data_IF_116390708832
#
_entry.id   IF_116390708832
#
_cell.length_a   1.000
_cell.length_b   1.000
_cell.length_c   1.000
_cell.angle_alpha   90.00
_cell.angle_beta   90.00
_cell.angle_gamma   90.00
#
_symmetry.space_group_name_H-M   'P 1'
#
loop_
_entity.id
_entity.type
_entity.pdbx_description
1 polymer ?
#
# COMPACT_ATOMS: atom_id res chain seq x y z
N UNK A 1 50.85 -4.26 55.88
CA UNK A 1 48.90 -4.70 56.39
C UNK A 1 48.34 -4.72 54.87
N UNK A 2 48.39 -5.76 54.14
CA UNK A 2 47.58 -6.17 53.02
C UNK A 2 46.34 -6.16 53.02
N UNK A 3 45.53 -5.44 51.98
CA UNK A 3 43.65 -5.57 52.25
C UNK A 3 43.43 -6.33 50.49
N UNK A 4 43.77 -7.45 50.25
CA UNK A 4 42.75 -7.88 49.34
C UNK A 4 41.56 -7.78 49.23
N UNK A 5 41.13 -7.02 48.14
CA UNK A 5 39.83 -6.65 47.90
C UNK A 5 39.60 -8.19 46.86
N UNK A 6 38.90 -8.80 47.23
CA UNK A 6 37.63 -10.43 46.89
C UNK A 6 37.00 -9.83 45.88
N UNK A 7 37.19 -9.77 44.29
CA UNK A 7 36.29 -9.51 43.31
C UNK A 7 35.22 -10.66 43.12
N UNK A 8 34.41 -11.07 44.14
CA UNK A 8 33.07 -11.55 43.62
C UNK A 8 32.50 -11.28 42.36
N UNK A 9 32.60 -12.59 41.31
CA UNK A 9 32.05 -12.40 40.05
C UNK A 9 30.20 -12.99 40.48
N UNK A 10 29.69 -11.77 40.60
CA UNK A 10 28.68 -12.58 40.03
C UNK A 10 27.81 -13.02 38.99
N UNK A 11 27.82 -14.50 39.56
CA UNK A 11 27.23 -15.04 38.34
C UNK A 11 25.38 -14.46 38.03
N UNK A 12 25.28 -14.31 36.49
CA UNK A 12 23.99 -14.42 35.66
C UNK A 12 23.32 -15.30 36.74
N UNK A 13 22.12 -14.65 37.05
CA UNK A 13 21.02 -14.72 37.78
C UNK A 13 20.47 -15.97 36.60
N UNK A 14 19.83 -17.31 37.25
CA UNK A 14 19.18 -18.20 36.58
C UNK A 14 17.87 -17.43 35.87
N UNK A 15 17.45 -16.63 36.33
CA UNK A 15 16.29 -15.76 35.47
C UNK A 15 16.46 -15.10 34.27
N UNK A 16 17.91 -14.26 34.64
CA UNK A 16 18.57 -13.54 33.41
C UNK A 16 19.19 -14.78 32.31
N UNK A 17 19.52 -15.76 32.60
CA UNK A 17 19.91 -16.86 31.33
C UNK A 17 18.56 -16.95 30.72
N UNK A 18 17.38 -17.62 31.50
CA UNK A 18 16.03 -18.06 30.92
C UNK A 18 15.26 -17.11 30.24
N UNK A 19 15.57 -15.81 30.62
CA UNK A 19 14.68 -14.69 29.98
C UNK A 19 15.78 -14.60 28.32
N UNK A 20 17.17 -15.19 28.43
CA UNK A 20 18.18 -14.76 27.41
C UNK A 20 17.80 -16.00 26.35
N UNK A 21 17.17 -16.99 26.80
CA UNK A 21 16.99 -18.49 25.99
C UNK A 21 15.92 -18.15 25.67
N UNK A 22 14.31 -17.95 26.25
CA UNK A 22 13.32 -17.33 26.05
C UNK A 22 13.01 -16.32 24.78
N UNK A 23 14.07 -15.37 24.79
CA UNK A 23 14.24 -14.46 23.16
C UNK A 23 14.81 -15.00 22.17
N UNK A 24 15.74 -16.34 22.30
CA UNK A 24 16.02 -16.81 21.50
C UNK A 24 15.37 -18.00 20.40
N UNK A 25 13.97 -17.73 20.67
CA UNK A 25 12.93 -19.17 19.80
C UNK A 25 12.83 -19.26 18.47
N UNK A 26 13.49 -20.16 18.09
CA UNK A 26 13.04 -20.06 16.26
C UNK A 26 12.05 -19.43 15.66
N UNK A 27 10.94 -19.66 16.61
CA UNK A 27 9.93 -18.46 15.91
C UNK A 27 10.15 -16.96 15.87
N UNK A 28 10.56 -16.68 17.10
CA UNK A 28 11.05 -15.21 17.37
C UNK A 28 11.68 -15.11 16.30
N UNK A 29 12.43 -15.51 16.06
CA UNK A 29 14.16 -15.50 15.08
C UNK A 29 13.25 -14.98 13.71
N UNK A 30 12.23 -16.02 13.26
CA UNK A 30 11.77 -16.25 12.02
C UNK A 30 10.83 -14.97 12.00
N UNK A 31 10.09 -14.35 13.11
CA UNK A 31 9.21 -13.37 13.38
C UNK A 31 10.50 -12.11 13.07
N UNK A 32 11.08 -11.42 13.89
CA UNK A 32 12.22 -11.25 13.23
C UNK A 32 12.36 -10.54 11.65
N UNK A 33 12.87 -11.67 11.27
CA UNK A 33 13.42 -11.89 9.84
C UNK A 33 12.35 -11.28 8.81
N UNK A 34 11.23 -11.99 8.95
CA UNK A 34 9.97 -11.17 7.96
C UNK A 34 9.50 -10.10 8.60
N UNK A 35 9.52 -9.61 9.67
CA UNK A 35 9.28 -8.53 10.03
C UNK A 35 10.40 -7.64 9.24
N UNK A 36 11.90 -7.63 9.41
CA UNK A 36 12.59 -6.93 8.94
C UNK A 36 12.67 -6.90 7.20
N UNK A 37 12.68 -7.82 7.16
CA UNK A 37 12.30 -7.87 5.48
C UNK A 37 11.28 -7.12 4.63
N UNK A 38 10.17 -7.32 5.26
CA UNK A 38 8.99 -6.28 5.28
C UNK A 38 9.26 -4.73 5.34
N UNK A 39 10.07 -4.36 6.37
CA UNK A 39 9.67 -2.97 6.96
C UNK A 39 10.77 -2.38 5.49
N UNK A 40 11.96 -3.40 5.12
CA UNK A 40 13.35 -3.01 4.58
C UNK A 40 12.69 -2.14 2.96
N UNK A 41 11.50 -3.15 2.63
CA UNK A 41 11.04 -3.21 1.48
C UNK A 41 10.22 -1.78 1.64
N UNK A 42 9.65 -1.31 2.26
CA UNK A 42 8.74 -0.30 2.34
C UNK A 42 9.29 0.94 2.84
N UNK A 43 11.16 0.91 3.56
CA UNK A 43 11.78 2.01 4.35
C UNK A 43 13.12 1.90 3.12
N UNK A 44 13.26 3.03 3.16
CA UNK A 44 14.66 3.24 2.42
C UNK A 44 15.92 3.70 3.44
N UNK A 45 16.36 2.71 4.16
CA UNK A 45 17.03 2.84 5.00
C UNK A 45 18.35 3.52 4.47
N UNK A 46 18.84 3.68 3.54
CA UNK A 46 19.89 3.83 2.73
C UNK A 46 19.81 5.72 2.94
N UNK A 47 18.46 5.75 2.76
CA UNK A 47 18.63 7.05 2.69
C UNK A 47 18.41 8.00 4.15
N UNK A 48 17.90 6.85 5.03
CA UNK A 48 17.70 7.28 6.30
C UNK A 48 16.08 7.25 6.78
N UNK A 49 15.27 6.57 6.02
CA UNK A 49 13.84 6.99 6.29
C UNK A 49 13.47 5.68 7.38
N UNK A 50 12.71 6.27 8.55
CA UNK A 50 12.70 5.49 9.41
C UNK A 50 10.98 5.18 9.24
N UNK A 51 10.53 3.94 9.82
CA UNK A 51 9.13 3.38 9.70
C UNK A 51 8.09 4.66 10.30
N UNK A 52 7.01 5.15 10.16
CA UNK A 52 6.33 5.54 10.37
C UNK A 52 5.61 5.35 11.72
N UNK A 53 5.93 5.95 13.07
CA UNK A 53 5.15 5.85 14.23
C UNK A 53 3.59 5.58 14.36
N UNK A 54 3.04 5.34 14.96
CA UNK A 54 1.52 5.03 15.31
C UNK A 54 1.49 6.04 15.97
N UNK A 55 0.45 6.81 15.92
CA UNK A 55 0.18 7.85 16.94
C UNK A 55 -1.38 7.92 17.31
N UNK A 56 -1.67 8.24 18.10
CA UNK A 56 -3.39 8.42 18.47
C UNK A 56 -3.52 9.87 18.61
N UNK A 57 -2.58 10.88 18.42
CA UNK A 57 -3.16 12.42 17.83
C UNK A 57 -3.05 12.60 16.16
N UNK A 58 -3.26 10.83 15.83
CA UNK A 58 -3.36 11.68 13.89
C UNK A 58 -4.99 12.19 13.37
N UNK A 59 -4.95 12.19 12.09
CA UNK A 59 -5.60 11.85 11.38
C UNK A 59 -7.30 11.09 11.89
N UNK A 60 -6.64 10.02 12.31
CA UNK A 60 -7.37 8.62 12.11
C UNK A 60 -6.93 8.42 13.67
N UNK A 61 -7.55 7.81 14.42
CA UNK A 61 -7.44 7.14 15.47
C UNK A 61 -7.34 5.26 15.82
N UNK A 62 -7.20 4.74 16.50
CA UNK A 62 -6.95 3.17 16.50
C UNK A 62 -8.26 2.29 16.24
N UNK A 63 -9.04 3.20 16.65
CA UNK A 63 -10.97 2.22 16.70
C UNK A 63 -11.17 2.92 15.29
N UNK A 64 -10.58 3.62 14.04
CA UNK A 64 -11.03 4.23 13.15
C UNK A 64 -11.19 2.53 11.99
N UNK A 65 -11.50 2.50 11.03
CA UNK A 65 -11.71 1.53 10.08
C UNK A 65 -10.56 1.46 8.83
N UNK A 66 -9.89 3.02 8.83
CA UNK A 66 -9.11 2.99 7.70
C UNK A 66 -7.50 2.71 8.79
N UNK A 67 -7.61 2.40 9.50
CA UNK A 67 -6.70 1.57 10.42
C UNK A 67 -6.52 0.47 10.59
N UNK A 68 -7.64 -0.22 10.34
CA UNK A 68 -7.74 -1.33 10.45
C UNK A 68 -7.66 -2.25 8.88
N UNK A 69 -7.99 -1.43 7.99
CA UNK A 69 -8.15 -1.74 6.48
C UNK A 69 -6.49 -1.41 6.20
N UNK A 70 -5.79 -0.47 6.44
CA UNK A 70 -4.40 0.39 5.89
C UNK A 70 -3.20 -0.83 6.76
N UNK A 71 -3.46 -1.50 7.70
CA UNK A 71 -2.33 -1.98 9.17
C UNK A 71 -2.67 -3.42 8.46
N UNK A 72 -2.78 -4.13 7.71
CA UNK A 72 -2.38 -5.44 6.88
C UNK A 72 -1.44 -5.28 5.81
N UNK A 73 -0.15 -5.42 5.77
CA UNK A 73 0.26 -5.26 4.35
C UNK A 73 0.32 -5.81 3.35
N UNK A 74 -0.42 -7.32 3.28
CA UNK A 74 -0.67 -7.82 1.92
C UNK A 74 -1.98 -7.26 1.70
N UNK A 75 -2.71 -7.22 2.14
CA UNK A 75 -3.85 -6.43 1.61
C UNK A 75 -2.98 -4.98 1.01
N UNK A 76 -2.86 -4.37 1.16
CA UNK A 76 -2.37 -2.81 1.39
C UNK A 76 -1.29 -2.87 -0.31
N UNK A 77 -0.36 -4.07 -0.29
CA UNK A 77 0.36 -4.32 -1.33
C UNK A 77 -0.71 -4.88 -2.76
N UNK A 78 -1.59 -5.68 -2.59
CA UNK A 78 -2.16 -6.49 -3.58
C UNK A 78 -3.24 -5.36 -3.79
N UNK A 79 -3.95 -4.58 -3.16
CA UNK A 79 -4.75 -3.51 -3.25
C UNK A 79 -3.54 -2.09 -3.86
N UNK A 80 -2.68 -1.72 -3.74
CA UNK A 80 -1.81 -0.80 -4.25
C UNK A 80 -1.42 -1.31 -5.95
N UNK A 81 -1.24 -2.65 -5.89
CA UNK A 81 -0.51 -3.04 -7.11
C UNK A 81 -2.16 -2.96 -8.08
N UNK A 82 -3.32 -2.96 -7.84
CA UNK A 82 -4.49 -3.45 -8.50
C UNK A 82 -5.09 -1.98 -8.47
N UNK A 83 -5.00 -0.73 -7.71
CA UNK A 83 -5.34 0.68 -7.58
C UNK A 83 -3.95 1.33 -8.87
N UNK A 84 -2.86 0.78 -8.88
CA UNK A 84 -1.84 1.13 -10.04
C UNK A 84 -1.96 1.31 -11.29
N UNK A 85 -2.37 -0.23 -11.65
CA UNK A 85 -3.29 -1.11 -13.08
C UNK A 85 -4.62 -0.11 -13.07
N UNK A 86 -5.31 0.04 -12.12
CA UNK A 86 -6.78 1.10 -12.82
C UNK A 86 -6.45 2.32 -12.89
N UNK A 87 -5.64 3.06 -12.31
CA UNK A 87 -4.87 4.82 -12.24
C UNK A 87 -4.23 4.51 -13.90
N UNK A 88 -3.41 3.59 -14.11
CA UNK A 88 -2.49 3.77 -15.42
C UNK A 88 -3.94 3.72 -16.49
N UNK A 89 -4.86 3.39 -16.54
CA UNK A 89 -6.35 3.61 -17.59
C UNK A 89 -6.51 4.81 -18.22
N UNK A 90 -6.33 5.50 -17.08
CA UNK A 90 -6.88 7.61 -17.45
C UNK A 90 -5.99 7.74 -17.92
N UNK A 91 -5.87 8.09 -19.37
CA UNK A 91 -4.76 9.07 -19.96
C UNK A 91 -3.96 10.08 -19.52
N UNK A 92 -4.92 11.18 -18.59
CA UNK A 92 -4.31 12.28 -18.18
C UNK A 92 -3.32 11.63 -16.77
N UNK A 93 -3.91 10.70 -16.27
CA UNK A 93 -3.03 10.10 -15.32
C UNK A 93 -1.88 9.70 -15.61
N UNK A 94 -1.86 8.71 -16.23
CA UNK A 94 -1.04 8.00 -16.90
C UNK A 94 -0.03 8.87 -17.69
N UNK A 95 -0.02 10.17 -18.10
CA UNK A 95 0.38 11.23 -18.54
C UNK A 95 1.25 12.18 -17.76
N UNK A 96 0.56 11.98 -16.92
CA UNK A 96 1.02 12.59 -16.05
C UNK A 96 2.39 12.15 -14.83
N UNK A 97 2.11 10.94 -14.96
CA UNK A 97 3.05 9.53 -14.27
C UNK A 97 4.17 9.68 -15.57
N UNK A 98 3.68 9.59 -16.90
CA UNK A 98 4.96 9.39 -18.01
C UNK A 98 5.64 10.46 -18.12
N UNK A 99 5.39 11.32 -18.25
CA UNK A 99 6.24 12.94 -18.08
C UNK A 99 7.10 13.46 -16.75
N UNK A 100 6.36 13.17 -15.81
CA UNK A 100 6.50 13.63 -14.62
C UNK A 100 7.49 12.69 -13.28
N UNK A 101 7.25 11.50 -13.83
CA UNK A 101 8.35 10.39 -12.97
C UNK A 101 9.75 9.65 -13.51
N UNK A 102 10.32 9.71 -12.37
CA UNK A 102 11.02 8.33 -13.10
C UNK A 102 11.05 7.10 -12.93
N UNK A 103 9.68 6.82 -12.95
CA UNK A 103 8.86 5.17 -12.54
C UNK A 103 9.97 4.50 -13.52
N UNK A 104 10.43 4.50 -14.58
CA UNK A 104 11.30 3.35 -15.34
C UNK A 104 12.39 3.44 -14.33
N UNK A 105 12.91 4.28 -14.02
CA UNK A 105 14.46 3.95 -13.46
C UNK A 105 14.40 3.70 -11.86
N UNK A 106 13.40 4.13 -11.49
CA UNK A 106 13.20 4.04 -9.92
C UNK A 106 11.32 3.94 -9.56
N UNK A 107 10.91 2.32 -9.94
CA UNK A 107 9.70 2.03 -9.78
C UNK A 107 9.76 1.84 -8.24
N UNK A 108 10.60 1.23 -7.70
CA UNK A 108 10.42 0.87 -5.84
C UNK A 108 10.71 2.37 -5.56
N UNK A 109 11.52 2.84 -5.94
CA UNK A 109 11.42 4.11 -4.84
C UNK A 109 10.13 5.28 -4.79
N UNK A 110 9.22 4.96 -6.16
CA UNK A 110 8.33 5.53 -6.66
C UNK A 110 7.37 4.73 -5.56
N UNK A 111 7.21 3.80 -5.31
CA UNK A 111 5.73 2.89 -4.85
C UNK A 111 6.05 2.93 -3.33
N UNK A 112 7.47 3.10 -2.43
CA UNK A 112 7.68 3.48 -1.51
C UNK A 112 7.60 5.35 -1.23
N UNK A 113 7.92 5.84 -1.36
CA UNK A 113 7.40 6.91 -1.14
C UNK A 113 5.75 7.03 -1.31
N UNK A 114 4.77 6.64 -2.34
CA UNK A 114 3.38 6.42 -2.30
C UNK A 114 3.21 5.51 -0.43
N UNK A 115 3.64 4.27 -0.34
CA UNK A 115 3.25 3.43 0.69
C UNK A 115 3.80 4.63 1.91
N UNK A 116 4.90 5.29 2.40
CA UNK A 116 5.35 6.17 2.72
C UNK A 116 4.05 7.07 3.32
N UNK A 117 3.58 7.65 2.08
CA UNK A 117 2.49 9.22 1.90
C UNK A 117 1.72 8.58 3.08
N UNK A 118 0.76 7.23 2.40
CA UNK A 118 -0.18 6.48 3.02
C UNK A 118 -0.47 5.76 4.18
N UNK A 119 1.00 5.86 4.63
CA UNK A 119 1.17 5.71 6.19
C UNK A 119 1.12 6.82 7.41
N UNK A 120 2.14 8.03 6.86
CA UNK A 120 1.91 9.03 7.40
C UNK A 120 0.39 9.60 7.54
N UNK A 121 -0.40 9.65 6.50
CA UNK A 121 -1.74 10.25 6.34
C UNK A 121 -2.65 9.46 7.13
N UNK A 122 -2.58 7.73 7.38
CA UNK A 122 -3.03 6.94 7.92
C UNK A 122 -2.92 6.59 9.86
N UNK A 123 -1.27 6.74 9.79
CA UNK A 123 -1.38 6.47 11.40
C UNK A 123 -0.34 7.44 11.70
N UNK A 124 0.20 8.42 11.11
CA UNK A 124 1.23 9.65 11.53
C UNK A 124 0.57 10.97 12.54
N UNK A 125 1.03 12.02 13.34
CA UNK A 125 0.56 12.49 13.47
C UNK A 125 -0.38 13.59 12.73
N UNK A 126 -0.70 14.52 13.35
CA UNK A 126 -1.85 15.03 12.85
C UNK A 126 -1.00 16.24 11.82
N UNK A 127 0.13 17.05 12.06
CA UNK A 127 0.66 17.75 11.57
C UNK A 127 1.87 17.11 10.62
N UNK A 128 2.44 15.95 10.82
CA UNK A 128 3.23 15.03 10.44
C UNK A 128 2.14 14.88 9.06
N UNK A 129 0.54 14.41 8.87
CA UNK A 129 0.16 14.08 8.00
C UNK A 129 -0.97 15.17 6.90
N UNK A 130 -0.33 15.96 7.53
CA UNK A 130 -1.15 17.94 7.14
C UNK A 130 0.13 17.54 6.17
N UNK A 131 1.53 18.43 6.85
CA UNK A 131 2.33 19.02 6.09
C UNK A 131 2.70 17.55 4.58
N UNK A 132 2.45 16.18 4.86
CA UNK A 132 2.44 15.12 3.71
C UNK A 132 1.49 15.86 2.43
N UNK A 133 0.62 15.71 3.10
CA UNK A 133 -0.79 16.42 1.69
C UNK A 133 -0.20 17.90 1.40
N UNK A 134 -0.31 18.72 2.14
CA UNK A 134 0.48 20.18 1.46
C UNK A 134 1.65 19.61 0.93
N UNK A 135 2.98 18.70 0.92
CA UNK A 135 3.58 18.65 -0.02
C UNK A 135 3.45 18.42 -1.37
N UNK A 136 2.30 16.91 -1.53
CA UNK A 136 1.42 16.15 -2.17
C UNK A 136 1.18 17.39 -3.24
N UNK A 137 -0.06 17.82 -2.51
CA UNK A 137 -0.61 19.16 -3.29
C UNK A 137 0.26 19.63 -4.24
N UNK A 138 1.71 20.67 -3.37
CA UNK A 138 2.10 21.27 -4.35
C UNK A 138 3.32 20.79 -5.27
N UNK A 139 3.33 19.37 -5.22
CA UNK A 139 3.97 18.44 -6.43
C UNK A 139 2.39 18.48 -7.41
N UNK A 140 1.49 18.24 -7.19
CA UNK A 140 0.46 18.23 -8.39
C UNK A 140 0.00 19.57 -9.05
N UNK A 141 0.24 20.49 -8.26
CA UNK A 141 0.58 22.18 -9.06
C UNK A 141 1.37 22.18 -10.00
N UNK A 142 2.18 21.70 -9.80
CA UNK A 142 3.47 22.05 -10.95
C UNK A 142 3.48 20.64 -11.93
N UNK A 143 2.43 19.96 -11.93
CA UNK A 143 2.65 18.79 -13.08
C UNK A 143 1.10 19.01 -14.19
N UNK A 144 1.33 19.57 -15.51
CA UNK A 144 1.01 19.63 -16.27
C UNK A 144 1.36 19.31 -17.53
N UNK A 145 0.73 18.85 -18.90
CA UNK A 145 1.16 19.18 -20.24
C UNK A 145 -0.26 18.86 -21.14
N UNK A 146 0.54 18.44 -21.87
CA UNK A 146 -0.76 18.08 -23.12
C UNK A 146 -0.82 16.10 -23.58
N UNK A 147 -2.50 15.57 -23.98
CA UNK A 147 -1.74 14.53 -24.47
C UNK A 147 -1.44 14.48 -25.55
N UNK A 148 -1.25 12.83 -26.49
CA UNK A 148 -0.75 12.72 -27.93
C UNK A 148 -2.43 13.81 -28.76
N UNK A 149 -3.75 14.08 -28.51
CA UNK A 149 -4.54 14.75 -29.07
C UNK A 149 -4.27 16.35 -28.81
N UNK A 150 -3.75 16.92 -28.13
CA UNK A 150 -3.15 18.16 -28.37
C UNK A 150 -4.19 18.61 -26.41
N UNK A 151 -5.17 17.72 -26.12
CA UNK A 151 -5.92 18.06 -25.28
C UNK A 151 -4.88 18.40 -23.89
N UNK A 152 -5.09 19.22 -22.53
CA UNK A 152 -4.18 19.39 -21.51
C UNK A 152 -4.85 18.33 -20.68
N UNK A 153 -3.81 18.50 -19.72
CA UNK A 153 -3.98 18.09 -18.20
C UNK A 153 -3.09 18.43 -16.65
N UNK A 154 -3.45 18.45 -16.07
CA UNK A 154 -3.22 18.89 -15.04
C UNK A 154 -3.28 17.75 -13.61
N UNK A 155 -2.21 17.46 -12.79
CA UNK A 155 -2.67 16.38 -12.08
C UNK A 155 -2.77 17.17 -10.60
N UNK A 156 -3.58 18.50 -10.75
CA UNK A 156 -4.35 19.14 -9.64
C UNK A 156 -5.82 19.30 -10.29
N UNK A 157 -6.43 18.75 -11.35
CA UNK A 157 -7.70 18.30 -11.91
C UNK A 157 -7.94 17.99 -10.93
N UNK A 158 -9.17 18.01 -10.22
CA UNK A 158 -10.09 17.65 -8.77
C UNK A 158 -10.86 16.30 -9.59
N UNK A 159 -11.06 15.92 -10.83
CA UNK A 159 -11.82 14.84 -11.34
C UNK A 159 -10.44 13.45 -11.35
N UNK A 160 -9.11 13.94 -11.98
CA UNK A 160 -8.13 13.12 -11.72
C UNK A 160 -7.57 12.73 -10.72
N UNK A 161 -7.62 13.48 -9.69
CA UNK A 161 -7.79 13.05 -7.79
C UNK A 161 -9.02 12.27 -7.81
N UNK A 162 -10.25 12.90 -7.91
CA UNK A 162 -11.17 12.18 -7.17
C UNK A 162 -10.74 10.51 -7.87
N UNK A 163 -10.31 9.93 -9.67
CA UNK A 163 -10.42 8.75 -9.79
C UNK A 163 -9.06 8.15 -9.65
N UNK A 164 -7.74 8.89 -8.54
CA UNK A 164 -6.71 8.35 -8.51
C UNK A 164 -7.48 7.66 -6.66
N UNK A 165 -7.90 8.86 -6.30
CA UNK A 165 -8.76 8.21 -4.95
C UNK A 165 -9.60 6.97 -4.77
N UNK A 166 -10.49 7.01 -5.58
CA UNK A 166 -11.34 5.80 -6.07
C UNK A 166 -10.57 4.99 -5.87
N UNK A 167 -10.30 4.85 -6.63
CA UNK A 167 -9.39 3.56 -7.24
C UNK A 167 -8.20 2.73 -6.13
N UNK A 168 -7.75 3.45 -5.25
CA UNK A 168 -7.18 3.39 -3.97
C UNK A 168 -8.00 2.59 -3.08
N UNK A 169 -8.72 3.50 -3.02
CA UNK A 169 -10.22 3.44 -1.92
C UNK A 169 -10.49 2.15 -2.00
N UNK A 170 -11.32 1.58 -3.00
CA UNK A 170 -11.75 0.51 -3.66
C UNK A 170 -10.57 -0.71 -3.77
N UNK A 171 -9.67 -0.18 -4.36
CA UNK A 171 -8.54 -1.40 -4.24
C UNK A 171 -8.02 -1.68 -2.85
N UNK A 172 -7.74 -1.03 -2.19
CA UNK A 172 -7.08 -1.37 -0.54
C UNK A 172 -8.23 -2.38 0.10
N UNK A 173 -9.64 -1.67 0.18
CA UNK A 173 -10.91 -2.14 1.18
C UNK A 173 -11.24 -3.37 0.33
N UNK A 174 -11.42 -3.81 -1.29
CA UNK A 174 -11.39 -4.86 -1.49
C UNK A 174 -10.23 -6.05 -1.65
N UNK A 175 -9.20 -5.72 -1.29
CA UNK A 175 -8.31 -6.67 -0.78
C UNK A 175 -8.31 -7.16 0.63
N UNK A 176 -8.85 -6.32 1.69
CA UNK A 176 -9.27 -5.95 2.73
C UNK A 176 -10.68 -7.32 3.24
N UNK A 177 -11.58 -7.22 2.33
CA UNK A 177 -12.56 -7.80 2.21
C UNK A 177 -12.00 -9.18 1.91
N UNK A 178 -11.53 -9.38 0.54
CA UNK A 178 -11.10 -10.48 0.29
C UNK A 178 -9.83 -11.48 1.15
N UNK A 179 -8.89 -10.83 1.54
CA UNK A 179 -7.79 -11.59 2.17
C UNK A 179 -7.88 -11.47 3.95
N UNK A 180 -8.98 -10.50 4.54
CA UNK A 180 -8.55 -10.11 5.46
C UNK A 180 -9.66 -10.25 6.45
N UNK A 181 -11.11 -9.46 6.13
CA UNK A 181 -12.22 -9.84 6.57
C UNK A 181 -13.19 -9.71 5.68
N UNK A 182 -13.83 -11.03 5.34
CA UNK A 182 -14.96 -11.52 4.55
C UNK A 182 -16.09 -11.12 4.84
N UNK A 183 -16.31 -11.13 6.55
CA UNK A 183 -17.51 -10.78 6.69
C UNK A 183 -17.68 -9.16 7.02
N UNK A 184 -16.94 -8.40 6.48
CA UNK A 184 -17.23 -7.21 6.84
C UNK A 184 -18.28 -6.23 6.48
N UNK A 185 -18.71 -5.92 7.64
CA UNK A 185 -20.05 -5.15 7.76
C UNK A 185 -20.34 -3.74 6.48
N UNK A 186 -21.37 -3.30 6.20
CA UNK A 186 -21.44 -2.74 4.84
C UNK A 186 -21.46 -1.33 5.48
N UNK A 187 -21.89 -1.33 7.00
CA UNK A 187 -21.68 0.31 7.50
C UNK A 187 -20.10 0.43 7.99
N UNK A 188 -19.42 -0.52 8.08
CA UNK A 188 -18.04 -0.49 8.40
C UNK A 188 -17.37 -0.43 7.10
N UNK A 189 -17.82 -0.67 5.67
CA UNK A 189 -16.94 -0.29 4.51
C UNK A 189 -17.57 1.38 4.45
N UNK A 190 -18.82 2.06 4.47
CA UNK A 190 -19.14 2.94 4.18
C UNK A 190 -18.58 4.47 5.19
N UNK A 191 -18.38 3.65 6.35
CA UNK A 191 -17.62 4.31 7.33
C UNK A 191 -15.99 4.27 6.84
N UNK A 192 -15.46 3.39 6.35
CA UNK A 192 -13.83 3.29 5.44
C UNK A 192 -13.63 4.70 4.38
N UNK A 193 -14.72 4.24 3.57
CA UNK A 193 -15.03 5.77 2.28
C UNK A 193 -15.40 6.94 2.94
N UNK A 194 -16.00 7.35 4.29
CA UNK A 194 -15.97 8.08 4.52
C UNK A 194 -14.75 8.87 5.73
N UNK A 195 -14.29 8.34 5.76
CA UNK A 195 -12.49 8.49 7.13
C UNK A 195 -11.92 8.48 5.84
N UNK A 196 -11.65 7.82 4.67
CA UNK A 196 -10.40 7.72 3.90
C UNK A 196 -10.73 9.34 2.83
N UNK A 197 -11.94 9.69 2.47
CA UNK A 197 -12.67 10.91 1.67
C UNK A 197 -12.07 12.12 2.46
N UNK A 198 -11.56 12.29 3.62
CA UNK A 198 -10.90 13.51 4.23
C UNK A 198 -9.52 13.93 3.87
N UNK A 199 -8.68 12.51 3.20
CA UNK A 199 -7.22 12.69 2.65
C UNK A 199 -7.78 13.55 0.86
N UNK A 200 -8.74 12.98 0.70
CA UNK A 200 -9.19 13.57 -0.65
C UNK A 200 -9.53 14.88 -0.67
N UNK A 201 -10.09 15.20 -0.17
CA UNK A 201 -10.70 16.55 0.39
C UNK A 201 -9.63 17.63 0.87
N UNK A 202 -8.86 17.23 1.39
CA UNK A 202 -7.44 17.84 1.66
C UNK A 202 -6.57 17.98 0.48
N UNK A 203 -6.25 17.18 -0.83
CA UNK A 203 -5.37 17.24 -1.65
C UNK A 203 -6.57 17.55 -2.64
N UNK A 204 -7.86 18.34 -2.64
CA UNK A 204 -8.70 19.14 -3.93
C UNK A 204 -9.27 17.80 -4.75
N UNK A 205 -9.33 16.50 -4.32
CA UNK A 205 -10.97 15.84 -5.39
C UNK A 205 -11.84 16.08 -4.95
N UNK A 206 -12.57 16.23 -6.60
CA UNK A 206 -13.99 16.09 -6.63
C UNK A 206 -14.38 15.56 -8.12
N UNK A 207 -15.86 14.64 -7.56
CA UNK A 207 -16.20 14.24 -6.24
C UNK A 207 -15.34 13.30 -5.59
N UNK A 208 -15.81 13.37 -4.45
CA UNK A 208 -15.27 12.55 -3.56
C UNK A 208 -16.00 11.62 -2.82
N UNK A 209 -16.24 9.81 -2.82
CA UNK A 209 -16.97 9.48 -2.41
C UNK A 209 -16.85 8.98 -1.15
N UNK A 210 -18.30 8.86 -0.24
CA UNK A 210 -18.05 8.90 1.23
C UNK A 210 -19.01 7.28 1.65
N UNK A 211 -18.93 6.53 0.37
CA UNK A 211 -19.83 4.97 0.73
C UNK A 211 -19.61 4.40 -0.56
N UNK A 212 -19.55 2.82 0.15
CA UNK A 212 -19.11 1.98 -1.34
C UNK A 212 -19.99 1.79 -2.44
N UNK A 213 -21.34 2.64 -2.32
CA UNK A 213 -22.19 2.85 -3.29
C UNK A 213 -21.85 4.16 -4.54
N UNK A 214 -21.71 5.02 -3.70
CA UNK A 214 -20.89 6.22 -4.38
C UNK A 214 -19.44 5.99 -4.93
N UNK A 215 -18.56 5.13 -4.53
CA UNK A 215 -17.78 5.26 -4.86
C UNK A 215 -17.53 3.89 -6.16
N UNK A 216 -18.36 2.86 -6.17
CA UNK A 216 -18.86 2.23 -7.47
C UNK A 216 -19.59 2.90 -8.96
N UNK A 217 -20.48 4.16 -7.99
CA UNK A 217 -20.91 5.03 -9.51
C UNK A 217 -19.95 6.16 -9.84
N UNK A 218 -18.88 6.26 -9.09
CA UNK A 218 -18.12 7.21 -9.74
C UNK A 218 -16.79 6.65 -10.41
N UNK A 219 -16.56 5.12 -9.80
CA UNK A 219 -15.92 4.21 -11.10
C UNK A 219 -16.31 4.02 -12.60
N UNK A 220 -18.05 3.82 -12.39
CA UNK A 220 -18.63 3.39 -13.57
C UNK A 220 -18.56 4.60 -14.18
N UNK A 221 -19.18 5.89 -13.95
CA UNK A 221 -19.71 6.66 -14.50
C UNK A 221 -17.91 7.51 -15.12
N UNK A 222 -17.01 7.07 -14.70
CA UNK A 222 -15.07 7.49 -15.77
C UNK A 222 -15.00 6.39 -16.31
N UNK A 223 -15.68 5.40 -16.77
CA UNK A 223 -15.00 4.44 -17.49
C UNK A 223 -15.23 5.04 -19.06
N UNK A 224 -15.93 5.97 -19.50
CA UNK A 224 -15.95 6.38 -20.74
C UNK A 224 -14.83 7.18 -20.85
N UNK A 225 -13.88 7.34 -19.76
CA UNK A 225 -12.64 8.02 -19.51
C UNK A 225 -11.27 7.58 -20.29
N UNK A 226 -11.45 6.09 -20.06
CA UNK A 226 -10.48 5.09 -19.72
C UNK A 226 -10.01 4.70 -21.47
N UNK A 227 -8.61 4.53 -21.41
CA UNK A 227 -8.00 3.60 -22.64
C UNK A 227 -6.87 3.73 -22.40
N UNK A 228 -6.47 2.72 -23.07
CA UNK A 228 -4.86 1.76 -23.53
C UNK A 228 -4.62 2.29 -24.47
N UNK A 229 -3.27 2.39 -24.47
CA UNK A 229 -2.06 2.60 -25.38
C UNK A 229 -1.13 1.88 -25.30
N UNK A 230 0.17 1.95 -26.31
CA UNK A 230 1.90 0.94 -25.54
C UNK A 230 2.48 1.88 -24.43
N UNK A 231 1.98 3.29 -23.76
CA UNK A 231 2.38 3.63 -22.42
C UNK A 231 1.91 2.93 -21.40
N UNK A 232 0.36 2.78 -21.42
CA UNK A 232 -0.94 1.82 -20.54
C UNK A 232 0.07 0.16 -20.44
N UNK A 233 0.46 -0.12 -21.79
CA UNK A 233 0.93 -1.13 -21.70
C UNK A 233 2.29 -1.53 -21.16
N UNK A 234 3.24 -0.49 -21.26
CA UNK A 234 4.66 -0.59 -20.78
C UNK A 234 4.69 -0.99 -19.53
N UNK A 235 3.86 0.59 -19.00
CA UNK A 235 3.60 0.38 -17.54
C UNK A 235 3.11 -0.29 -16.91
N UNK A 236 2.09 -1.32 -17.09
CA UNK A 236 1.30 -2.48 -16.34
C UNK A 236 2.73 -3.32 -16.40
N UNK A 237 3.43 -3.97 -17.74
CA UNK A 237 4.49 -4.34 -18.07
C UNK A 237 5.79 -4.33 -16.36
N UNK A 238 6.38 -3.48 -16.57
CA UNK A 238 7.09 -2.54 -15.34
C UNK A 238 6.62 -2.70 -14.23
N UNK A 239 5.09 -2.16 -13.59
CA UNK A 239 4.48 -2.86 -12.32
C UNK A 239 4.59 -4.07 -12.32
N UNK A 240 4.25 -5.25 -12.97
CA UNK A 240 4.17 -6.51 -12.84
C UNK A 240 4.98 -7.48 -12.90
N UNK A 241 6.03 -6.61 -13.99
CA UNK A 241 7.36 -7.33 -14.17
C UNK A 241 8.59 -7.08 -12.82
N UNK A 242 8.61 -6.28 -11.81
CA UNK A 242 9.26 -5.59 -10.77
C UNK A 242 10.28 -6.88 -10.28
N UNK A 243 11.20 -6.66 -10.45
CA UNK A 243 12.01 -8.24 -9.73
C UNK A 243 11.96 -7.83 -8.34
N UNK A 244 11.83 -9.10 -7.82
CA UNK A 244 11.95 -9.09 -5.98
C UNK A 244 13.27 -9.02 -5.56
N UNK A 245 13.66 -8.51 -4.20
CA UNK A 245 14.45 -7.62 -3.92
C UNK A 245 15.60 -9.12 -3.52
N UNK A 246 15.12 -10.00 -3.36
CA UNK A 246 15.80 -11.64 -3.14
C UNK A 246 14.89 -12.76 -4.24
N UNK A 247 16.28 -13.90 -4.04
CA UNK A 247 15.11 -14.96 -4.53
C UNK A 247 13.82 -15.53 -3.34
N UNK A 248 14.09 -15.66 -2.54
CA UNK A 248 13.25 -16.17 -1.47
C UNK A 248 12.01 -15.53 -1.29
N UNK A 249 11.87 -13.95 -2.04
CA UNK A 249 10.75 -12.63 -1.84
C UNK A 249 9.98 -13.03 -3.23
N UNK A 250 10.45 -14.08 -4.52
CA UNK A 250 10.34 -14.01 -5.62
C UNK A 250 8.62 -14.70 -5.83
N UNK A 251 8.87 -16.12 -4.95
CA UNK A 251 7.35 -16.54 -5.14
C UNK A 251 5.82 -15.37 -3.95
N UNK A 252 6.26 -14.96 -3.06
CA UNK A 252 5.59 -14.35 -2.56
C UNK A 252 5.07 -13.06 -3.06
N UNK A 253 6.21 -12.27 -4.19
CA UNK A 253 5.76 -11.13 -4.71
C UNK A 253 5.38 -11.35 -6.28
N UNK A 254 5.60 -12.69 -6.86
CA UNK A 254 4.44 -12.94 -8.08
C UNK A 254 2.88 -13.45 -7.74
N UNK A 255 3.13 -14.39 -6.39
CA UNK A 255 1.38 -14.33 -6.12
C UNK A 255 0.83 -13.02 -5.37
N UNK A 256 1.21 -12.03 -4.94
CA UNK A 256 0.78 -10.38 -4.59
C UNK A 256 0.49 -10.26 -5.92
N UNK A 257 1.56 -10.28 -6.95
CA UNK A 257 1.27 -9.35 -8.06
C UNK A 257 -0.34 -10.15 -8.83
N UNK A 258 0.23 -11.70 -8.83
CA UNK A 258 -1.53 -12.33 -9.49
C UNK A 258 -2.66 -11.90 -8.99
N UNK A 259 -2.63 -11.96 -7.47
CA UNK A 259 -3.51 -11.75 -6.63
C UNK A 259 -4.47 -10.20 -7.05
N UNK A 260 -3.59 -9.16 -7.04
CA UNK A 260 -3.74 -7.88 -7.56
C UNK A 260 -4.45 -8.03 -9.15
N UNK A 261 -4.19 -8.67 -9.38
CA UNK A 261 -4.40 -8.91 -11.05
C UNK A 261 -5.88 -9.80 -10.99
N UNK A 262 -6.00 -10.77 -10.17
CA UNK A 262 -7.37 -11.21 -9.76
C UNK A 262 -8.44 -10.39 -8.86
N UNK A 263 -8.13 -9.10 -8.46
CA UNK A 263 -8.52 -8.24 -7.57
C UNK A 263 -9.35 -7.36 -8.91
N UNK A 264 -8.52 -6.81 -9.77
CA UNK A 264 -9.10 -6.05 -10.66
C UNK A 264 -10.48 -6.57 -10.98
N UNK A 265 -11.18 -5.54 -11.58
CA UNK A 265 -12.62 -5.56 -11.92
C UNK A 265 -12.94 -6.39 -13.72
N UNK A 266 -13.67 -6.89 -14.27
CA UNK A 266 -13.32 -7.74 -15.37
C UNK A 266 -13.04 -7.00 -16.62
N UNK A 267 -13.63 -5.61 -16.34
CA UNK A 267 -13.44 -4.63 -17.53
C UNK A 267 -11.90 -4.34 -17.53
N UNK A 268 -11.19 -3.76 -16.94
CA UNK A 268 -9.82 -3.57 -16.57
C UNK A 268 -8.55 -4.34 -17.17
N UNK A 269 -9.34 -5.85 -16.21
CA UNK A 269 -8.42 -6.92 -17.25
C UNK A 269 -8.29 -6.96 -18.45
N UNK A 270 -9.65 -6.86 -18.80
CA UNK A 270 -9.63 -6.59 -20.61
C UNK A 270 -8.82 -6.00 -21.04
N UNK A 271 -9.13 -4.45 -20.91
CA UNK A 271 -8.67 -3.38 -21.05
C UNK A 271 -6.47 -3.39 -21.02
N UNK A 272 -6.57 -4.39 -19.94
CA UNK A 272 -4.96 -4.35 -19.80
C UNK A 272 -4.59 -5.73 -20.61
N UNK A 273 -5.52 -6.91 -21.31
CA UNK A 273 -5.13 -7.94 -21.88
C UNK A 273 -4.56 -9.02 -20.72
N UNK A 274 -4.92 -8.70 -19.27
CA UNK A 274 -4.12 -9.34 -18.67
C UNK A 274 -5.83 -10.45 -18.04
N UNK A 275 -5.87 -11.55 -18.75
CA UNK A 275 -6.39 -12.49 -18.77
C UNK A 275 -5.31 -13.93 -18.15
N UNK A 276 -5.83 -14.05 -17.09
CA UNK A 276 -4.77 -15.33 -17.08
C UNK A 276 -6.27 -16.89 -16.78
N UNK A 277 -5.98 -17.76 -16.35
CA UNK A 277 -6.76 -18.96 -16.75
C UNK A 277 -7.54 -18.99 -15.51
N UNK A 278 -9.01 -19.07 -15.90
CA UNK A 278 -9.87 -18.79 -14.89
C UNK A 278 -9.57 -20.25 -13.72
N UNK A 279 -9.22 -21.07 -13.95
CA UNK A 279 -9.06 -22.42 -12.90
C UNK A 279 -7.54 -21.66 -12.12
N UNK A 280 -6.44 -21.26 -12.61
CA UNK A 280 -5.72 -20.29 -10.96
C UNK A 280 -6.13 -19.64 -10.42
N UNK A 281 -6.92 -18.79 -10.40
CA UNK A 281 -8.08 -17.93 -9.36
C UNK A 281 -7.91 -18.66 -8.44
N UNK A 282 -8.59 -19.64 -7.62
CA UNK A 282 -9.07 -20.17 -6.47
C UNK A 282 -6.92 -20.90 -5.88
N UNK A 283 -6.25 -21.05 -6.49
CA UNK A 283 -4.80 -21.02 -6.07
C UNK A 283 -4.68 -20.27 -5.23
N UNK A 284 -4.65 -19.05 -6.56
CA UNK A 284 -3.85 -17.65 -5.98
C UNK A 284 -4.21 -16.89 -4.88
N UNK A 285 -5.92 -17.31 -4.50
CA UNK A 285 -6.48 -16.50 -3.50
C UNK A 285 -6.10 -17.48 -2.32
N UNK A 286 -5.95 -18.63 -2.22
CA UNK A 286 -5.63 -19.75 -1.14
C UNK A 286 -4.35 -19.47 -0.81
N UNK A 287 -3.69 -19.16 -1.61
CA UNK A 287 -2.16 -18.58 -1.88
C UNK A 287 -1.71 -17.16 -0.97
N UNK A 288 -2.36 -16.12 -1.28
CA UNK A 288 -2.62 -14.73 -0.83
C UNK A 288 -2.93 -14.93 0.64
N UNK A 289 -4.46 -15.90 0.30
CA UNK A 289 -4.77 -15.73 2.28
C UNK A 289 -3.65 -16.38 3.26
N UNK A 290 -3.05 -17.45 2.95
CA UNK A 290 -1.75 -18.25 3.66
C UNK A 290 -0.81 -17.13 3.42
N UNK A 291 -0.33 -16.43 2.86
CA UNK A 291 0.46 -15.22 2.99
C UNK A 291 0.09 -14.34 3.81
N UNK A 292 -0.96 -13.86 3.55
CA UNK A 292 -1.51 -12.78 4.76
C UNK A 292 -1.42 -13.33 5.99
N UNK A 293 -1.63 -14.72 6.41
CA UNK A 293 -2.17 -15.02 8.07
C UNK A 293 -0.55 -14.82 8.60
N UNK A 294 0.52 -15.88 7.36
CA UNK A 294 1.83 -15.49 7.84
C UNK A 294 2.26 -14.71 8.55
N UNK A 295 2.23 -13.29 7.32
CA UNK A 295 2.49 -12.24 8.16
C UNK A 295 1.68 -11.81 9.32
N UNK A 296 0.68 -11.15 9.15
CA UNK A 296 0.12 -11.09 10.56
C UNK A 296 0.71 -12.08 11.98
N UNK A 297 0.84 -12.82 11.67
CA UNK A 297 1.46 -13.66 12.85
C UNK A 297 3.06 -13.22 12.90
N UNK A 298 3.59 -13.13 12.33
CA UNK A 298 4.82 -12.58 12.20
C UNK A 298 4.78 -10.95 12.65
N UNK A 299 3.77 -9.81 12.50
CA UNK A 299 3.67 -8.73 13.05
C UNK A 299 2.49 -8.82 14.33
N UNK A 300 1.90 -10.04 14.67
CA UNK A 300 1.29 -9.45 16.08
C UNK A 300 2.48 -10.12 16.71
N UNK A 301 1.60 -9.37 18.33
CA UNK A 301 3.29 -8.83 18.92
C UNK A 301 3.94 -10.17 19.69
N UNK A 302 5.15 -10.42 19.84
CA UNK A 302 5.79 -10.84 20.57
C UNK A 302 5.55 -10.44 22.16
#
# INVERSE_FOLDING_TARGET
MSDRQSILKQEPSMLSVLSVVRDASPARLLKRRIVDEVRDTFNDRARGEAPVVRREDGLFGPQSVIWRVHGDVTTMMIGGVAALLLQMLHPAVLAGVWDHSRFRDDMLGRLRRTARFIALTTYGGREEAEAAMAQVRAIHERVSGALPDGSRYAASDPKLLAWVHVTEAVSFLDAWIRYGEPDMSAADQDRYFAEFARIADALGADPVPRSRTEATRLMESMQADLATDDRTREVSRLILGQRARNRAAEPFQAITFQAAVDLLPRWARDMHALQGPAFSRPLVRTAATGIARMLRWAFSSA
#
